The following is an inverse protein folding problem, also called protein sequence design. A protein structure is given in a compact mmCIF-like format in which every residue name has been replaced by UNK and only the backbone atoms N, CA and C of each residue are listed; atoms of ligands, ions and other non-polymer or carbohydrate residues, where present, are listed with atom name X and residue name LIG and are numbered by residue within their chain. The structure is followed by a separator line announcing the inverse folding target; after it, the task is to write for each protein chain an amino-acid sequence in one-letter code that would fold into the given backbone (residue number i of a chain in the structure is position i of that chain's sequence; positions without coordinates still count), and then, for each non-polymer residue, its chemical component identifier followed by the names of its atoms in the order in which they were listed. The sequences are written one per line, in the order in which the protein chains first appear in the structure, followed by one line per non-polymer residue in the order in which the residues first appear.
data_IF_255579623431
#
_entry.id   IF_255579623431
#
_cell.length_a   1.000
_cell.length_b   1.000
_cell.length_c   1.000
_cell.angle_alpha   90.00
_cell.angle_beta   90.00
_cell.angle_gamma   90.00
#
_symmetry.space_group_name_H-M   'P 1'
#
loop_
_entity.id
_entity.type
_entity.pdbx_description
1 polymer ?
#
# COMPACT_ATOMS: atom_id res chain seq x y z
N UNK A 1 2.37 -21.70 -0.55
CA UNK A 1 3.00 -22.29 -1.19
C UNK A 1 4.41 -21.21 -0.79
N UNK A 2 4.44 -19.95 -2.05
CA UNK A 2 5.42 -19.54 -1.79
C UNK A 2 6.15 -19.19 -0.50
N UNK A 3 5.81 -19.06 0.44
CA UNK A 3 6.17 -19.64 2.08
C UNK A 3 7.15 -20.66 2.11
N UNK A 4 7.01 -21.73 1.25
CA UNK A 4 7.08 -23.38 1.51
C UNK A 4 8.83 -23.20 0.75
N UNK A 5 8.84 -22.51 0.05
CA UNK A 5 10.10 -22.17 -0.59
C UNK A 5 10.69 -21.59 -0.63
N UNK A 6 10.47 -19.68 -0.21
CA UNK A 6 10.90 -18.44 -0.34
C UNK A 6 12.21 -18.97 0.90
N UNK A 7 13.17 -17.68 0.78
CA UNK A 7 14.15 -17.72 1.28
C UNK A 7 13.99 -16.49 2.46
N UNK A 8 14.62 -16.72 3.81
CA UNK A 8 14.70 -15.59 5.12
C UNK A 8 14.77 -14.32 4.03
N UNK A 9 15.81 -13.86 3.42
CA UNK A 9 16.13 -12.78 2.45
C UNK A 9 14.78 -11.89 2.18
N UNK A 10 14.31 -12.94 1.23
CA UNK A 10 13.04 -12.70 0.54
C UNK A 10 11.78 -12.19 1.66
N UNK A 11 11.39 -13.42 2.51
CA UNK A 11 10.46 -12.98 3.36
C UNK A 11 10.91 -12.02 4.33
N UNK A 12 12.30 -11.51 4.72
CA UNK A 12 12.05 -10.18 5.35
C UNK A 12 12.04 -9.49 4.42
N UNK A 13 12.23 -9.13 3.21
CA UNK A 13 12.27 -7.69 2.28
C UNK A 13 10.89 -7.71 1.94
N UNK A 14 9.70 -8.87 2.09
CA UNK A 14 8.19 -8.88 1.88
C UNK A 14 7.85 -8.03 3.01
N UNK A 15 8.44 -8.75 4.15
CA UNK A 15 7.73 -8.22 5.16
C UNK A 15 7.69 -6.53 5.62
N UNK A 16 9.08 -6.24 5.80
CA UNK A 16 9.65 -5.06 5.86
C UNK A 16 9.01 -3.61 4.42
N UNK A 17 8.85 -4.14 3.56
CA UNK A 17 8.58 -3.32 2.68
C UNK A 17 7.49 -2.91 2.39
N UNK A 18 6.49 -4.21 2.26
CA UNK A 18 4.90 -3.89 2.37
C UNK A 18 4.20 -4.09 3.45
N UNK A 19 4.83 -4.22 4.69
CA UNK A 19 4.35 -4.31 6.05
C UNK A 19 4.61 -3.44 6.85
N UNK A 20 5.57 -2.77 6.73
CA UNK A 20 6.23 -1.36 6.97
C UNK A 20 6.49 -2.49 8.86
N UNK A 21 7.30 -3.28 8.83
CA UNK A 21 7.17 -4.28 10.05
C UNK A 21 8.56 -4.52 10.61
N UNK A 22 8.78 -3.56 11.49
CA UNK A 22 10.36 -3.54 12.08
C UNK A 22 10.94 -4.98 12.60
N UNK A 23 10.10 -6.03 13.22
CA UNK A 23 10.28 -7.48 13.23
C UNK A 23 10.58 -8.41 12.40
N UNK A 24 10.32 -7.49 10.76
CA UNK A 24 10.51 -8.53 9.70
C UNK A 24 11.91 -9.73 9.56
N UNK A 25 12.53 -9.36 9.76
CA UNK A 25 14.05 -10.23 9.96
C UNK A 25 13.81 -11.08 11.29
N UNK A 26 13.64 -11.20 12.43
CA UNK A 26 12.98 -12.09 13.23
C UNK A 26 12.07 -12.53 12.85
N UNK A 27 10.84 -12.06 12.38
CA UNK A 27 9.69 -12.76 11.46
C UNK A 27 9.79 -14.10 10.84
N UNK A 28 10.73 -13.75 9.29
CA UNK A 28 11.20 -14.64 8.53
C UNK A 28 11.90 -15.24 9.28
N UNK A 29 12.91 -15.21 9.88
CA UNK A 29 13.79 -16.14 10.55
C UNK A 29 12.87 -17.22 11.29
N UNK A 30 12.01 -17.11 11.81
CA UNK A 30 11.54 -17.46 12.70
C UNK A 30 9.81 -18.46 11.90
N UNK A 31 9.85 -18.00 10.52
CA UNK A 31 8.93 -18.64 9.55
C UNK A 31 9.71 -20.05 8.97
N UNK A 32 10.98 -19.64 8.79
CA UNK A 32 11.96 -20.21 8.08
C UNK A 32 12.45 -21.77 9.12
N UNK A 33 12.59 -21.57 9.97
CA UNK A 33 13.27 -22.25 11.45
C UNK A 33 11.63 -23.47 11.27
N UNK A 34 10.60 -22.85 11.50
CA UNK A 34 9.54 -23.62 11.81
C UNK A 34 9.03 -24.32 10.70
N UNK A 35 9.17 -24.12 9.72
CA UNK A 35 9.20 -24.77 8.39
C UNK A 35 10.28 -25.97 8.05
N UNK A 36 11.10 -25.94 8.38
CA UNK A 36 12.62 -26.79 8.31
C UNK A 36 12.30 -27.76 9.56
N UNK A 37 11.58 -27.77 11.05
CA UNK A 37 11.23 -28.48 12.24
C UNK A 37 10.04 -28.97 11.56
N UNK A 38 9.02 -28.60 11.01
CA UNK A 38 7.81 -29.03 11.53
C UNK A 38 6.77 -29.17 9.94
N UNK A 39 8.15 -29.08 8.80
CA UNK A 39 6.99 -28.47 6.83
C UNK A 39 6.47 -27.04 7.14
N UNK A 40 5.84 -27.00 5.75
CA UNK A 40 5.48 -25.44 5.65
C UNK A 40 3.75 -25.32 6.25
N UNK A 41 3.70 -24.23 6.61
CA UNK A 41 2.66 -23.29 7.41
C UNK A 41 1.54 -23.64 6.30
N UNK A 42 0.21 -24.60 7.13
CA UNK A 42 -1.29 -24.82 6.16
C UNK A 42 -2.00 -24.06 6.90
N UNK A 43 -1.63 -22.91 8.19
CA UNK A 43 -3.03 -22.43 8.47
C UNK A 43 -2.72 -20.74 8.70
N UNK A 44 -3.73 -20.05 9.02
CA UNK A 44 -3.42 -18.37 9.25
C UNK A 44 -3.46 -18.48 10.74
N UNK A 45 -3.87 -19.40 11.71
CA UNK A 45 -3.37 -19.26 12.60
C UNK A 45 -1.74 -20.22 13.29
N UNK A 46 -1.25 -20.68 12.59
CA UNK A 46 -0.16 -21.43 12.87
C UNK A 46 1.27 -20.04 12.41
N UNK A 47 0.59 -19.28 11.62
CA UNK A 47 1.39 -18.29 10.74
C UNK A 47 1.01 -16.87 11.88
N UNK A 48 -0.24 -16.72 12.48
CA UNK A 48 -0.79 -15.83 13.82
C UNK A 48 0.05 -15.65 14.94
N UNK A 49 0.38 -16.94 15.48
CA UNK A 49 0.89 -17.08 16.62
C UNK A 49 2.29 -17.63 16.24
N UNK A 50 2.66 -17.71 15.52
CA UNK A 50 4.82 -17.34 15.08
C UNK A 50 4.88 -16.00 14.84
N UNK A 51 3.86 -15.44 14.84
CA UNK A 51 4.54 -13.90 14.11
C UNK A 51 4.56 -13.29 15.90
N UNK A 52 2.96 -13.73 16.30
CA UNK A 52 2.93 -13.12 18.09
C UNK A 52 3.93 -13.99 19.48
N UNK A 53 4.49 -14.57 18.75
CA UNK A 53 5.83 -15.23 19.65
C UNK A 53 7.00 -14.56 19.41
N UNK A 54 7.27 -13.77 17.97
CA UNK A 54 8.13 -13.56 17.94
C UNK A 54 8.42 -11.81 17.96
N UNK A 55 6.91 -10.93 17.26
CA UNK A 55 7.15 -9.48 18.11
C UNK A 55 6.96 -9.17 19.31
N UNK A 56 7.97 -8.25 19.69
CA UNK A 56 7.95 -8.48 21.32
C UNK A 56 7.20 -7.43 22.12
N UNK A 57 6.71 -6.37 20.65
CA UNK A 57 6.43 -5.13 21.31
C UNK A 57 4.87 -4.94 20.09
N UNK A 58 3.80 -4.49 20.64
CA UNK A 58 2.56 -4.84 19.83
C UNK A 58 2.30 -3.15 20.02
N UNK A 59 1.30 -2.78 19.39
CA UNK A 59 0.31 -1.86 18.85
C UNK A 59 -1.01 -2.27 19.57
N UNK A 60 -1.07 -1.25 21.07
CA UNK A 60 -2.61 -1.23 21.38
C UNK A 60 -3.63 -1.57 20.42
N UNK A 61 -4.42 -2.56 20.73
CA UNK A 61 -5.46 -2.84 20.02
C UNK A 61 -5.47 -3.48 18.84
N UNK A 62 -4.46 -3.62 17.98
CA UNK A 62 -3.60 -4.33 16.49
C UNK A 62 -3.02 -5.67 17.17
N UNK A 63 -3.43 -6.76 16.16
CA UNK A 63 -3.02 -7.89 16.58
C UNK A 63 -1.60 -7.56 16.21
N UNK A 64 -0.40 -8.64 16.51
CA UNK A 64 1.10 -8.45 16.03
C UNK A 64 0.92 -8.78 14.59
N UNK A 65 0.59 -9.97 14.18
CA UNK A 65 0.33 -10.57 13.04
C UNK A 65 -0.23 -9.83 11.43
N UNK A 66 -1.03 -8.95 11.86
CA UNK A 66 -1.39 -7.89 10.86
C UNK A 66 -0.89 -7.54 10.00
N UNK A 67 0.47 -6.86 10.11
CA UNK A 67 1.19 -5.83 9.62
C UNK A 67 2.14 -7.20 8.40
N UNK A 68 2.52 -8.32 8.96
CA UNK A 68 2.96 -9.42 8.37
C UNK A 68 1.58 -10.08 7.25
N UNK A 69 0.54 -10.42 7.45
CA UNK A 69 -0.60 -10.73 6.68
C UNK A 69 -0.72 -9.83 5.77
N UNK A 70 -0.87 -8.00 6.05
CA UNK A 70 -0.58 -7.55 5.16
C UNK A 70 -0.06 -7.39 3.88
N UNK A 71 1.59 -7.89 4.62
CA UNK A 71 2.46 -7.49 3.93
C UNK A 71 2.68 -8.78 2.28
N UNK A 72 2.31 -9.88 3.23
CA UNK A 72 2.05 -11.07 2.21
C UNK A 72 1.00 -10.94 1.52
N UNK A 73 -0.76 -10.61 1.74
CA UNK A 73 -1.37 -10.12 0.80
C UNK A 73 -1.18 -9.08 -0.24
N UNK A 74 -0.73 -8.28 0.05
CA UNK A 74 0.11 -6.79 -0.96
C UNK A 74 1.34 -7.46 -1.60
N UNK A 75 2.16 -8.63 -1.37
CA UNK A 75 3.48 -8.97 -2.47
C UNK A 75 2.32 -10.29 -3.64
N UNK A 76 2.04 -10.97 -2.52
CA UNK A 76 1.11 -12.20 -3.50
C UNK A 76 0.09 -11.80 -4.69
N UNK A 77 -0.93 -10.97 -3.93
CA UNK A 77 -1.66 -10.11 -5.60
C UNK A 77 -0.90 -9.23 -6.05
N UNK A 78 -0.21 -9.04 -5.73
CA UNK A 78 0.72 -7.84 -6.65
C UNK A 78 -0.17 -5.80 -6.68
N UNK A 79 -0.50 -6.32 -5.58
CA UNK A 79 -1.44 -4.87 -4.85
C UNK A 79 -1.38 -3.44 -5.70
N UNK A 80 -0.04 -3.20 -5.19
CA UNK A 80 0.72 -1.44 -5.06
C UNK A 80 1.17 -1.41 -7.04
N UNK A 81 1.35 -2.54 -7.74
CA UNK A 81 1.37 -2.66 -9.00
C UNK A 81 0.55 -2.28 -9.75
N UNK A 82 -0.66 -3.27 -9.88
CA UNK A 82 -1.57 -3.33 -9.98
C UNK A 82 -2.53 -1.83 -9.96
N UNK A 83 -2.39 -1.07 -8.51
CA UNK A 83 -3.02 -0.12 -8.34
C UNK A 83 -1.88 1.56 -9.42
N UNK A 84 -0.71 1.11 -8.99
CA UNK A 84 -0.32 1.29 -10.26
C UNK A 84 -0.36 2.10 -11.81
N UNK A 85 -0.50 0.89 -12.16
CA UNK A 85 -0.69 0.48 -13.70
C UNK A 85 -2.35 1.29 -13.65
N UNK A 86 -3.40 0.78 -12.69
CA UNK A 86 -4.57 1.42 -12.98
C UNK A 86 -4.57 2.67 -13.08
N UNK A 87 -3.42 3.63 -11.88
CA UNK A 87 -3.60 4.88 -11.90
C UNK A 87 -3.13 6.05 -13.58
N UNK A 88 -2.45 4.89 -14.07
CA UNK A 88 -1.61 5.74 -15.15
C UNK A 88 -2.61 5.41 -15.97
N UNK A 89 -3.26 4.36 -16.43
CA UNK A 89 -4.37 3.89 -17.20
C UNK A 89 -5.35 4.98 -17.53
N UNK A 90 -5.68 5.46 -15.96
CA UNK A 90 -6.59 6.47 -15.74
C UNK A 90 -6.34 7.43 -16.37
N UNK A 91 -5.35 8.06 -16.91
CA UNK A 91 -4.87 9.10 -17.65
C UNK A 91 -5.67 9.33 -18.66
N UNK A 92 -5.08 8.13 -19.41
CA UNK A 92 -5.67 7.91 -20.97
C UNK A 92 -7.44 7.15 -21.71
N UNK A 93 -7.78 7.21 -20.18
CA UNK A 93 -9.32 6.63 -19.95
C UNK A 93 -9.85 8.15 -19.50
N UNK A 94 -10.13 8.31 -19.24
CA UNK A 94 -10.79 9.80 -18.36
C UNK A 94 -10.85 10.64 -19.49
N UNK A 95 -12.03 11.51 -19.40
CA UNK A 95 -12.17 12.26 -20.37
C UNK A 95 -12.25 13.57 -19.68
N UNK A 96 -11.79 14.71 -20.58
CA UNK A 96 -11.92 16.36 -19.80
C UNK A 96 -12.85 16.32 -19.02
N UNK A 97 -12.98 16.95 -17.17
CA UNK A 97 -13.34 16.86 -16.38
C UNK A 97 -14.37 15.60 -15.56
N UNK A 98 -13.55 14.60 -16.11
CA UNK A 98 -13.87 13.24 -15.53
C UNK A 98 -13.30 13.05 -13.96
N UNK A 99 -13.47 12.62 -13.41
CA UNK A 99 -13.07 12.21 -11.78
C UNK A 99 -12.79 11.17 -11.59
N UNK A 100 -10.99 11.06 -10.98
CA UNK A 100 -10.64 10.05 -10.75
C UNK A 100 -10.93 9.96 -8.75
N UNK A 101 -11.27 9.41 -8.67
CA UNK A 101 -11.87 8.62 -7.01
C UNK A 101 -10.87 7.43 -6.97
N UNK A 102 -10.07 7.62 -5.75
CA UNK A 102 -9.38 6.47 -5.15
C UNK A 102 -9.39 6.41 -2.98
N UNK A 103 -9.30 5.12 -2.84
CA UNK A 103 -10.23 4.82 -1.64
C UNK A 103 -9.04 3.82 -1.45
N UNK A 104 -8.08 4.09 -0.09
CA UNK A 104 -6.71 3.17 -0.07
C UNK A 104 -6.88 3.52 1.71
N UNK A 105 -6.84 1.99 1.99
CA UNK A 105 -6.68 1.46 3.41
C UNK A 105 -5.51 1.20 4.73
N UNK A 106 -4.19 1.25 3.60
CA UNK A 106 -3.20 1.67 4.14
C UNK A 106 -2.27 2.85 3.37
N UNK A 107 -0.97 2.59 4.47
CA UNK A 107 -0.53 4.06 4.26
C UNK A 107 0.74 3.34 2.94
N UNK A 108 1.07 2.33 2.29
CA UNK A 108 1.61 2.55 0.98
C UNK A 108 0.80 2.94 0.17
N UNK A 109 -0.76 2.27 -0.41
CA UNK A 109 -1.77 2.81 -1.31
C UNK A 109 -2.21 4.39 -1.34
N UNK A 110 -2.30 4.69 -0.53
CA UNK A 110 -2.60 6.29 0.06
C UNK A 110 -0.74 7.22 -0.59
N UNK A 111 -0.07 6.83 -0.43
CA UNK A 111 1.40 7.21 -0.88
C UNK A 111 1.12 7.47 -2.19
N UNK A 112 1.11 5.93 -3.04
CA UNK A 112 0.79 6.23 -4.35
C UNK A 112 -0.08 7.16 -4.74
N UNK A 113 -1.06 6.77 -4.57
CA UNK A 113 -2.19 7.65 -5.12
C UNK A 113 -1.96 8.92 -4.74
N UNK A 114 -1.37 9.40 -3.27
CA UNK A 114 -1.08 10.63 -3.33
C UNK A 114 0.31 11.10 -4.48
N UNK A 115 1.38 10.44 -4.68
CA UNK A 115 2.20 10.91 -5.43
C UNK A 115 1.80 10.94 -6.47
N UNK A 116 1.26 10.09 -7.30
CA UNK A 116 0.32 10.13 -8.64
C UNK A 116 -0.02 11.45 -8.88
N UNK A 117 -1.40 11.67 -7.74
CA UNK A 117 -1.91 13.37 -8.17
C UNK A 117 -1.27 14.19 -8.22
N UNK A 118 -0.23 14.47 -7.22
CA UNK A 118 0.74 15.44 -7.16
C UNK A 118 1.69 14.87 -8.01
N UNK A 119 2.25 14.31 -8.89
CA UNK A 119 2.68 14.01 -10.10
C UNK A 119 2.34 14.67 -11.10
N UNK A 120 1.16 14.64 -11.37
CA UNK A 120 -0.08 15.20 -12.53
C UNK A 120 -0.95 16.81 -12.31
N UNK A 121 -0.38 17.17 -11.08
CA UNK A 121 -1.27 18.35 -11.01
C UNK A 121 -0.73 19.53 -10.08
N UNK A 122 0.94 19.12 -10.87
CA UNK A 122 2.25 20.39 -10.62
C UNK A 122 2.62 20.76 -11.63
N UNK A 123 2.77 22.48 -11.94
CA UNK A 123 3.49 22.44 -12.92
C UNK A 123 5.39 22.28 -12.50
N UNK A 124 5.76 21.55 -13.73
CA UNK A 124 7.17 20.73 -13.15
C UNK A 124 7.50 21.91 -14.39
N UNK A 125 8.98 22.89 -13.84
CA UNK A 125 9.64 23.83 -14.36
C UNK A 125 10.99 23.19 -14.58
N UNK A 126 11.90 23.25 -16.03
CA UNK A 126 12.68 22.40 -15.94
C UNK A 126 14.03 23.82 -15.75
N UNK A 127 14.52 22.73 -14.60
CA UNK A 127 15.57 24.14 -14.25
C UNK A 127 16.57 24.03 -14.75
N UNK A 128 16.97 23.24 -15.83
CA UNK A 128 17.82 23.62 -17.10
C UNK A 128 17.55 24.19 -18.21
N UNK A 129 16.07 24.66 -18.33
CA UNK A 129 15.75 25.48 -19.53
C UNK A 129 14.66 25.93 -18.62
N UNK A 130 14.88 27.18 -18.17
CA UNK A 130 13.99 28.20 -17.50
C UNK A 130 12.81 28.50 -18.35
N UNK A 131 13.19 29.20 -19.44
CA UNK A 131 12.33 29.53 -20.29
C UNK A 131 11.35 28.18 -21.24
N UNK A 132 11.61 27.32 -20.91
CA UNK A 132 10.44 26.02 -21.25
C UNK A 132 9.29 26.22 -20.89
N UNK A 133 8.37 26.18 -21.47
CA UNK A 133 6.88 26.14 -21.05
C UNK A 133 6.80 24.85 -19.91
N UNK A 134 5.94 25.27 -19.33
CA UNK A 134 6.01 24.25 -17.75
C UNK A 134 5.09 22.80 -18.33
N UNK A 135 5.50 21.79 -17.87
CA UNK A 135 4.75 20.29 -18.51
C UNK A 135 3.04 20.75 -17.84
N UNK A 136 2.36 20.40 -19.02
CA UNK A 136 1.01 20.70 -18.75
C UNK A 136 0.26 19.65 -17.61
N UNK A 137 -0.75 20.13 -16.55
CA UNK A 137 -1.16 19.32 -15.67
C UNK A 137 -2.05 18.32 -16.65
N UNK A 138 -1.92 17.11 -16.20
CA UNK A 138 -3.07 16.05 -16.66
C UNK A 138 -4.23 16.45 -15.32
N UNK A 139 -3.86 16.64 -14.00
CA UNK A 139 -5.02 15.93 -13.22
C UNK A 139 -4.89 17.64 -12.21
N UNK A 140 -6.08 18.10 -11.47
CA UNK A 140 -6.51 18.71 -10.89
C UNK A 140 -6.45 18.24 -9.46
N UNK A 141 -5.78 18.57 -8.39
CA UNK A 141 -6.64 17.56 -6.87
C UNK A 141 -7.07 18.80 -6.57
N UNK A 142 -8.03 17.69 -5.99
CA UNK A 142 -9.67 18.34 -5.50
C UNK A 142 -9.64 18.12 -3.91
N UNK A 143 -9.40 17.65 -3.66
CA UNK A 143 -10.15 16.81 -2.11
C UNK A 143 -8.82 15.61 -1.73
N UNK A 144 -8.90 15.11 -0.25
CA UNK A 144 -8.41 14.28 0.22
C UNK A 144 -9.73 14.29 1.42
N UNK A 145 -10.54 13.15 1.61
CA UNK A 145 -11.65 13.10 3.05
C UNK A 145 -11.16 11.78 3.62
N UNK A 146 -11.00 12.37 5.09
CA UNK A 146 -11.21 10.70 5.50
C UNK A 146 -12.32 10.57 6.58
N UNK A 147 -12.57 9.12 6.54
CA UNK A 147 -14.28 8.65 7.47
C UNK A 147 -14.16 9.24 8.72
N UNK A 148 -15.74 9.82 8.97
CA UNK A 148 -16.01 10.62 10.29
C UNK A 148 -16.09 9.69 11.48
N UNK A 149 -16.12 9.93 12.37
CA UNK A 149 -16.49 9.07 13.91
C UNK A 149 -17.67 8.00 13.58
N UNK A 150 -18.62 9.09 13.12
CA UNK A 150 -19.91 8.05 13.00
C UNK A 150 -20.03 6.93 11.95
N UNK A 151 -19.37 6.77 10.81
CA UNK A 151 -18.72 6.13 10.17
C UNK A 151 -17.67 5.06 10.49
N UNK A 152 -16.85 5.54 11.01
CA UNK A 152 -15.99 4.35 11.52
C UNK A 152 -16.68 3.58 12.83
N UNK A 153 -17.52 4.02 13.83
CA UNK A 153 -18.68 3.18 14.75
C UNK A 153 -19.39 2.53 13.74
N UNK A 154 -19.94 3.09 12.64
CA UNK A 154 -20.80 2.18 11.88
C UNK A 154 -20.32 0.95 11.30
N UNK A 155 -18.94 1.26 10.67
CA UNK A 155 -18.01 0.32 9.63
C UNK A 155 -16.75 0.38 9.76
N UNK A 156 -16.02 -0.53 11.51
CA UNK A 156 -14.73 -0.38 12.09
C UNK A 156 -14.01 -0.34 10.57
N UNK A 157 -13.73 -1.06 9.55
CA UNK A 157 -12.94 -1.26 7.98
C UNK A 157 -13.01 -0.01 7.64
N UNK A 158 -14.00 0.92 7.86
CA UNK A 158 -13.29 2.13 7.22
C UNK A 158 -12.02 3.16 8.06
N UNK A 159 -12.34 2.80 9.51
CA UNK A 159 -11.16 3.44 9.91
C UNK A 159 -9.88 4.29 9.72
N UNK A 160 -9.66 3.23 8.92
CA UNK A 160 -7.82 3.84 8.22
C UNK A 160 -8.14 4.01 6.63
N UNK A 161 -9.50 4.24 6.30
CA UNK A 161 -9.74 4.64 4.91
C UNK A 161 -9.32 6.27 4.69
N UNK A 162 -8.95 6.79 3.77
CA UNK A 162 -8.60 8.01 2.74
C UNK A 162 -9.15 7.89 1.48
N UNK A 163 -9.95 8.28 1.39
CA UNK A 163 -10.49 9.02 -0.09
C UNK A 163 -9.12 10.12 -0.96
N UNK A 164 -9.32 9.71 -1.68
CA UNK A 164 -8.42 11.39 -2.68
C UNK A 164 -9.00 11.40 -4.00
N UNK A 165 -9.60 12.62 -4.12
CA UNK A 165 -10.10 13.15 -5.28
C UNK A 165 -9.55 13.71 -6.72
N UNK A 166 -9.09 13.89 -7.66
CA UNK A 166 -8.79 14.22 -9.01
C UNK A 166 -9.35 14.84 -9.89
N UNK A 167 -9.35 16.14 -10.90
CA UNK A 167 -10.13 15.88 -12.14
C UNK A 167 -9.47 15.81 -13.16
N UNK A 168 -9.45 15.37 -14.22
CA UNK A 168 -8.67 15.25 -15.62
C UNK A 168 -9.00 16.26 -16.13
N UNK A 169 -7.77 17.33 -16.46
CA UNK A 169 -7.68 18.40 -17.79
C UNK A 169 -8.24 17.94 -19.25
N UNK A 170 -8.23 19.47 -19.63
CA UNK A 170 -8.24 18.91 -21.25
C UNK A 170 -6.85 18.59 -21.96
N UNK A 171 -6.00 18.41 -21.39
CA UNK A 171 -4.44 18.04 -21.65
C UNK A 171 -4.51 16.77 -22.36
N UNK A 172 -4.39 16.29 -23.44
CA UNK A 172 -4.55 14.79 -24.11
C UNK A 172 -2.92 14.32 -23.44
#
# INVERSE_FOLDING_TARGET
DWLATAEVGQIAEVIRDYGEERFAGPIAKAIVARREERGPLATTAELADLVAGTVKTREPGQNPATRTFQALRIFINAELEELQQALEASLSVLQPGGRLVVISFHSLEDRIAKQFIAKHSKEVYDRRAPFAAPQAMKLIALDRIKPSAAEVAANPRSRSAIMRVAERTAVV
#
